data_IF_520401189858
#
_entry.id   IF_520401189858
#
_cell.length_a   1.000
_cell.length_b   1.000
_cell.length_c   1.000
_cell.angle_alpha   90.00
_cell.angle_beta   90.00
_cell.angle_gamma   90.00
#
_symmetry.space_group_name_H-M   'P 1'
#
loop_
_entity.id
_entity.type
_entity.pdbx_description
1 polymer ?
#
# COMPACT_ATOMS: atom_id res chain seq x y z
N UNK A 1 -2.22 17.72 -5.43
CA UNK A 1 -3.15 16.78 -6.06
C UNK A 1 -3.28 16.44 -7.69
N UNK A 2 -3.03 17.23 -8.74
CA UNK A 2 -2.19 16.40 -10.24
C UNK A 2 -2.16 15.43 -9.88
N UNK A 3 -1.10 14.80 -9.67
CA UNK A 3 -0.88 13.24 -9.92
C UNK A 3 -1.58 12.09 -9.13
N UNK A 4 -2.12 12.53 -8.46
CA UNK A 4 -3.02 11.96 -7.89
C UNK A 4 -4.65 11.47 -8.93
N UNK A 5 -4.57 12.95 -9.36
CA UNK A 5 -5.55 12.46 -10.69
C UNK A 5 -5.05 11.93 -11.35
N UNK A 6 -4.55 12.21 -11.82
CA UNK A 6 -3.20 11.15 -13.26
C UNK A 6 -3.30 9.81 -12.89
N UNK A 7 -3.26 9.41 -12.07
CA UNK A 7 -2.79 8.13 -11.34
C UNK A 7 -4.05 7.03 -11.73
N UNK A 8 -4.95 8.15 -11.21
CA UNK A 8 -6.62 7.84 -10.97
C UNK A 8 -6.91 7.13 -12.18
N UNK A 9 -7.01 8.46 -13.23
CA UNK A 9 -7.24 8.35 -14.73
C UNK A 9 -6.45 7.12 -15.41
N UNK A 10 -5.06 7.15 -15.31
CA UNK A 10 -4.13 5.84 -15.64
C UNK A 10 -5.06 4.63 -15.53
N UNK A 11 -5.34 4.39 -13.81
CA UNK A 11 -6.17 2.76 -13.45
C UNK A 11 -7.42 3.02 -14.64
N UNK A 12 -7.89 4.14 -14.50
CA UNK A 12 -9.22 3.41 -15.76
C UNK A 12 -8.95 3.36 -16.79
N UNK A 13 -7.62 3.82 -17.43
CA UNK A 13 -7.10 3.47 -18.64
C UNK A 13 -7.04 2.48 -18.51
N UNK A 14 -6.97 1.46 -17.57
CA UNK A 14 -5.87 0.13 -17.44
C UNK A 14 -4.17 0.33 -17.54
N UNK A 15 -3.83 1.18 -17.46
CA UNK A 15 -2.80 1.64 -17.35
C UNK A 15 -2.22 1.39 -16.11
N UNK A 16 -2.20 0.09 -15.28
CA UNK A 16 -1.70 0.03 -13.68
C UNK A 16 0.29 0.57 -13.70
N UNK A 17 1.10 -0.33 -14.59
CA UNK A 17 1.82 0.32 -14.88
C UNK A 17 2.29 2.00 -14.02
N UNK A 18 1.76 2.36 -15.63
CA UNK A 18 2.20 4.49 -15.25
C UNK A 18 1.45 4.58 -14.28
N UNK A 19 0.15 3.61 -13.39
CA UNK A 19 -0.64 4.21 -12.28
C UNK A 19 0.40 4.12 -10.97
N UNK A 20 0.99 2.87 -10.94
CA UNK A 20 1.73 2.67 -9.58
C UNK A 20 2.85 3.88 -9.75
N UNK A 21 3.40 3.66 -10.53
CA UNK A 21 4.18 4.70 -10.77
C UNK A 21 4.29 6.70 -10.36
N UNK A 22 3.04 6.80 -10.69
CA UNK A 22 2.85 8.13 -10.18
C UNK A 22 1.92 8.30 -8.72
N UNK A 23 1.33 7.06 -7.91
CA UNK A 23 1.11 6.83 -7.07
C UNK A 23 2.55 6.96 -6.25
N UNK A 24 3.39 6.21 -6.26
CA UNK A 24 4.82 6.26 -5.72
C UNK A 24 5.33 7.94 -5.88
N UNK A 25 5.10 8.63 -6.70
CA UNK A 25 5.27 10.37 -6.93
C UNK A 25 4.83 10.77 -5.82
N UNK A 26 3.62 10.51 -5.96
CA UNK A 26 1.99 11.34 -4.92
C UNK A 26 2.76 10.98 -3.86
N UNK A 27 3.18 10.12 -3.02
CA UNK A 27 3.74 9.53 -2.14
C UNK A 27 5.12 9.91 -1.77
N UNK A 28 5.58 10.22 -2.59
CA UNK A 28 7.16 10.80 -2.31
C UNK A 28 6.98 12.30 -1.73
N UNK A 29 5.51 13.15 -2.17
CA UNK A 29 5.16 14.14 -1.47
C UNK A 29 4.46 14.41 -0.35
N UNK A 30 3.39 13.21 -0.21
CA UNK A 30 2.43 13.18 0.94
C UNK A 30 3.06 11.60 1.28
N UNK A 31 3.79 11.34 2.04
CA UNK A 31 4.40 9.66 2.72
C UNK A 31 2.62 9.53 3.63
N UNK A 32 2.47 10.25 4.20
CA UNK A 32 1.29 9.75 5.59
C UNK A 32 -0.19 9.22 5.04
N UNK A 33 -0.10 9.79 3.72
CA UNK A 33 -1.51 9.55 2.92
C UNK A 33 -2.00 7.97 2.72
N UNK A 34 -2.68 7.14 3.25
CA UNK A 34 -2.91 6.24 3.11
C UNK A 34 -4.21 5.66 2.25
N UNK A 35 -4.38 6.72 1.44
CA UNK A 35 -5.45 6.70 0.60
C UNK A 35 -4.43 6.32 -0.99
N UNK A 36 -3.33 6.67 -1.07
CA UNK A 36 -2.33 6.45 -1.91
C UNK A 36 -2.28 4.80 -1.87
N UNK A 37 -1.24 4.84 -0.70
CA UNK A 37 -1.00 3.31 -0.51
C UNK A 37 -2.21 2.39 -0.48
N UNK A 38 -3.44 2.89 -0.36
CA UNK A 38 -4.72 1.79 -0.72
C UNK A 38 -4.80 1.61 -2.00
N UNK A 39 -4.66 2.62 -2.89
CA UNK A 39 -4.81 2.59 -4.50
C UNK A 39 -3.26 2.08 -5.29
N UNK A 40 -2.42 2.43 -5.10
CA UNK A 40 -1.00 1.63 -5.27
C UNK A 40 -1.19 0.20 -5.03
N UNK A 41 -1.86 -0.17 -3.99
CA UNK A 41 -2.04 -1.91 -3.16
C UNK A 41 -3.03 -2.45 -4.77
N UNK A 42 -4.54 -1.76 -4.91
CA UNK A 42 -5.36 -1.94 -6.25
C UNK A 42 -4.58 -2.19 -7.34
N UNK A 43 -4.19 -1.17 -7.87
CA UNK A 43 -3.16 -0.93 -8.80
C UNK A 43 -1.83 -2.32 -9.42
N UNK A 44 -1.71 -2.83 -7.98
CA UNK A 44 -0.78 -3.82 -8.19
C UNK A 44 -1.06 -4.83 -8.09
N UNK A 45 -2.34 -5.21 -7.33
CA UNK A 45 -3.66 -5.95 -7.22
C UNK A 45 -4.04 -6.57 -9.13
N UNK A 46 -3.93 -5.97 -9.26
CA UNK A 46 -4.52 -5.83 -11.38
C UNK A 46 -3.20 -6.27 -11.87
N UNK A 47 -2.09 -6.04 -11.46
CA UNK A 47 -0.81 -6.58 -12.31
C UNK A 47 -0.45 -7.62 -11.31
N UNK A 48 -1.23 -8.05 -10.97
CA UNK A 48 -0.61 -10.01 -10.10
C UNK A 48 0.26 -9.73 -8.76
N UNK A 49 0.52 -8.50 -8.90
CA UNK A 49 1.84 -8.35 -7.58
C UNK A 49 1.11 -8.52 -6.24
N UNK A 50 0.41 -9.66 -5.77
CA UNK A 50 -0.24 -9.57 -4.53
C UNK A 50 0.93 -9.57 -3.07
N UNK A 51 2.46 -9.99 -3.34
CA UNK A 51 2.90 -9.40 -2.14
C UNK A 51 3.33 -7.69 -1.92
N UNK A 52 3.60 -7.31 -3.03
CA UNK A 52 3.88 -5.67 -3.18
C UNK A 52 2.44 -5.04 -2.86
N UNK A 53 1.21 -5.27 -3.20
CA UNK A 53 -0.12 -4.69 -2.84
C UNK A 53 -0.03 -4.95 -1.45
N UNK A 54 0.15 -6.41 -0.78
CA UNK A 54 -0.20 -6.66 0.77
C UNK A 54 0.57 -5.58 1.63
N UNK A 55 2.06 -5.62 1.18
CA UNK A 55 2.48 -4.71 2.05
C UNK A 55 2.68 -2.94 1.88
N UNK A 56 2.21 -2.47 0.71
CA UNK A 56 1.52 -0.89 0.92
C UNK A 56 -0.23 -1.30 1.58
N UNK A 57 -0.69 -2.41 1.59
CA UNK A 57 -2.05 -2.56 1.91
C UNK A 57 -1.60 -2.19 3.89
N UNK A 58 -0.51 -3.20 4.13
CA UNK A 58 -0.12 -3.02 5.63
C UNK A 58 0.38 -2.02 5.75
N UNK A 59 0.70 -0.89 5.00
CA UNK A 59 1.66 0.38 5.62
C UNK A 59 0.46 1.28 5.36
N UNK A 60 -0.46 1.05 4.85
CA UNK A 60 -1.94 2.11 4.93
C UNK A 60 -2.76 2.07 5.82
N UNK A 61 -2.65 0.75 6.64
CA UNK A 61 -3.28 0.30 7.90
C UNK A 61 -2.75 0.64 9.19
N UNK A 62 -1.11 0.72 9.34
CA UNK A 62 -0.11 1.20 10.26
C UNK A 62 -0.21 2.92 10.04
N UNK A 63 -0.81 3.72 8.95
CA UNK A 63 -0.80 5.23 9.14
C UNK A 63 -2.04 5.26 9.50
N UNK A 64 -3.02 4.67 9.24
CA UNK A 64 -4.63 5.10 9.41
C UNK A 64 -5.14 3.78 10.11
N UNK A 65 -4.93 3.00 11.37
CA UNK A 65 -5.71 1.80 11.83
C UNK A 65 -6.94 2.25 11.73
N UNK A 66 -7.74 3.40 11.70
CA UNK A 66 -8.92 3.21 11.78
C UNK A 66 -9.95 3.00 10.41
N UNK A 67 -8.80 2.97 9.17
CA UNK A 67 -8.97 2.64 7.83
C UNK A 67 -10.13 1.19 7.56
N UNK A 68 -11.24 1.07 7.18
CA UNK A 68 -11.91 0.21 7.34
C UNK A 68 -11.70 -0.69 5.83
N UNK A 69 -11.21 0.21 5.03
CA UNK A 69 -11.65 -0.45 3.26
C UNK A 69 -10.07 -1.62 3.49
N UNK A 70 -9.04 -0.86 4.05
CA UNK A 70 -8.09 -2.23 3.87
C UNK A 70 -7.78 -3.16 5.00
N UNK A 71 -8.91 -3.10 6.01
CA UNK A 71 -8.57 -4.19 7.02
C UNK A 71 -8.97 -5.78 6.53
N UNK A 72 -9.76 -5.54 5.58
CA UNK A 72 -10.25 -6.81 4.95
C UNK A 72 -9.43 -7.40 4.32
N UNK A 73 -8.44 -6.72 4.05
CA UNK A 73 -7.38 -7.13 2.85
C UNK A 73 -5.83 -7.98 3.13
N UNK A 74 -5.68 -7.35 4.40
CA UNK A 74 -5.22 -8.89 5.44
C UNK A 74 -5.79 -9.28 6.45
N UNK A 75 -6.63 -9.59 7.09
CA UNK A 75 -7.55 -10.72 7.61
C UNK A 75 -7.68 -11.29 6.50
N UNK A 76 -8.03 -11.73 5.51
CA UNK A 76 -7.90 -12.54 4.66
C UNK A 76 -7.10 -13.59 4.73
N UNK A 77 -5.74 -13.04 4.80
CA UNK A 77 -4.81 -13.79 4.93
C UNK A 77 -3.80 -14.15 6.56
N UNK A 78 -4.70 -14.09 6.96
CA UNK A 78 -4.08 -13.33 8.25
C UNK A 78 -4.71 -15.05 9.58
N UNK A 79 -5.03 -16.29 8.82
CA UNK A 79 -4.94 -17.45 9.88
C UNK A 79 -3.90 -17.56 10.49
N UNK A 80 -2.60 -17.11 10.10
CA UNK A 80 -1.50 -18.11 10.54
C UNK A 80 -0.70 -17.54 11.23
N UNK A 81 -0.16 -15.47 11.02
CA UNK A 81 1.00 -14.89 11.36
C UNK A 81 1.31 -13.58 12.15
N UNK A 82 0.05 -12.93 11.89
CA UNK A 82 -0.37 -11.25 12.09
C UNK A 82 0.64 -11.03 13.87
N UNK A 83 1.24 -12.24 14.40
CA UNK A 83 1.68 -11.79 15.71
C UNK A 83 3.77 -11.58 14.72
N UNK A 84 4.00 -12.64 14.01
CA UNK A 84 5.45 -13.16 13.49
C UNK A 84 5.72 -11.74 12.73
N UNK A 85 5.12 -10.93 11.53
CA UNK A 85 5.34 -10.05 11.07
C UNK A 85 5.17 -9.18 11.90
N UNK A 86 4.70 -8.30 12.88
CA UNK A 86 4.93 -7.00 13.38
C UNK A 86 6.10 -7.75 14.19
N UNK A 87 6.69 -8.69 14.78
CA UNK A 87 8.46 -8.87 15.41
C UNK A 87 9.18 -8.60 14.42
N UNK A 88 9.06 -9.02 13.18
CA UNK A 88 9.86 -9.03 11.70
C UNK A 88 10.19 -7.21 11.76
N UNK A 89 9.19 -6.44 11.71
CA UNK A 89 8.80 -5.06 10.95
C UNK A 89 9.77 -4.49 12.75
N UNK A 90 10.13 -4.79 13.91
CA UNK A 90 10.37 -3.92 15.02
C UNK A 90 11.79 -4.22 14.87
N UNK A 91 12.46 -5.14 14.57
CA UNK A 91 14.25 -5.88 14.27
C UNK A 91 14.52 -4.85 12.85
N UNK A 92 14.26 -4.55 12.05
CA UNK A 92 14.79 -3.69 10.92
C UNK A 92 15.01 -2.15 11.56
N UNK A 93 14.30 -1.78 12.42
CA UNK A 93 14.59 0.03 12.81
C UNK A 93 15.59 -0.07 13.72
N UNK A 94 16.34 -1.56 14.50
CA UNK A 94 17.13 -1.10 15.06
C UNK A 94 19.04 -1.03 14.70
N UNK A 95 18.84 -1.69 12.84
CA UNK A 95 20.49 -1.91 12.32
C UNK A 95 20.71 -0.38 11.47
N UNK A 96 19.99 0.93 12.32
CA UNK A 96 21.18 1.74 11.78
C UNK A 96 21.84 2.73 13.10
N UNK A 97 22.86 2.12 13.80
CA UNK A 97 23.79 2.92 14.48
C UNK A 97 24.81 3.46 13.83
#
# INVERSE_FOLDING_TARGET
MEKVRQSNEACQLGDFHAAVRLYGEALRADPQNCILYSNRSAAHLKLGHYQTALDDAVKARLLNPKWPKVGGAILLWGCGCLCCYWLQLRTQTSAHT
#
